data_IF_833806064201
#
_entry.id   IF_833806064201
#
_cell.length_a   1.000
_cell.length_b   1.000
_cell.length_c   1.000
_cell.angle_alpha   90.00
_cell.angle_beta   90.00
_cell.angle_gamma   90.00
#
_symmetry.space_group_name_H-M   'P 1'
#
loop_
_entity.id
_entity.type
_entity.pdbx_description
1 polymer ?
#
# COMPACT_ATOMS: atom_id res chain seq x y z
N UNK A 1 -11.31 23.06 -7.58
CA UNK A 1 -10.37 22.91 -6.86
C UNK A 1 -10.95 23.28 -5.03
N UNK A 2 -11.02 22.16 -4.73
CA UNK A 2 -11.70 22.35 -3.18
C UNK A 2 -11.00 22.03 -2.34
N UNK A 3 -10.48 23.12 -1.39
CA UNK A 3 -10.06 22.88 -0.25
C UNK A 3 -11.21 22.15 1.03
N UNK A 4 -10.78 21.28 1.68
CA UNK A 4 -11.93 21.31 2.67
C UNK A 4 -11.43 21.47 3.99
N UNK A 5 -11.78 21.50 5.29
CA UNK A 5 -11.35 22.27 6.30
C UNK A 5 -10.19 21.48 6.94
N UNK A 6 -9.18 22.28 7.35
CA UNK A 6 -7.76 21.93 7.98
C UNK A 6 -8.04 21.84 9.39
N UNK A 7 -8.29 20.62 10.00
CA UNK A 7 -8.24 19.87 11.27
C UNK A 7 -6.54 19.25 11.03
N UNK A 8 -6.10 19.72 12.27
CA UNK A 8 -4.91 19.07 12.51
C UNK A 8 -3.33 19.31 11.97
N UNK A 9 -2.33 19.28 12.68
CA UNK A 9 -1.07 20.05 12.10
C UNK A 9 -0.94 19.60 10.82
N UNK A 10 0.03 20.98 9.58
CA UNK A 10 0.30 20.49 8.64
C UNK A 10 1.00 19.16 7.99
N UNK A 11 0.38 18.06 8.02
CA UNK A 11 0.85 16.74 7.19
C UNK A 11 1.55 17.28 5.67
N UNK A 12 3.04 16.93 5.53
CA UNK A 12 3.29 17.62 3.92
C UNK A 12 3.19 16.01 3.53
N UNK A 13 2.59 16.06 2.32
CA UNK A 13 2.26 15.01 1.01
C UNK A 13 2.51 15.39 -0.21
N UNK A 14 3.55 14.35 -0.74
CA UNK A 14 3.90 14.89 -2.51
C UNK A 14 3.79 13.59 -2.80
N UNK A 15 3.36 13.34 -3.86
CA UNK A 15 3.12 12.19 -4.45
C UNK A 15 3.56 12.46 -5.99
N UNK A 16 3.91 11.48 -6.98
CA UNK A 16 4.46 11.21 -8.12
C UNK A 16 3.90 10.39 -9.02
N UNK A 17 3.48 10.26 -9.83
CA UNK A 17 2.68 9.11 -11.01
C UNK A 17 2.97 8.91 -12.29
N UNK A 18 3.27 7.33 -12.42
CA UNK A 18 4.03 7.33 -13.67
C UNK A 18 3.42 6.15 -14.32
N UNK A 19 2.85 6.19 -15.22
CA UNK A 19 1.98 4.81 -16.59
C UNK A 19 2.83 4.99 -17.14
N UNK A 20 2.49 3.58 -17.56
CA UNK A 20 2.78 2.98 -18.99
C UNK A 20 2.31 1.47 -19.74
N UNK A 21 2.49 1.24 -20.75
CA UNK A 21 1.82 -0.13 -20.85
C UNK A 21 2.95 -1.02 -21.06
N UNK A 22 2.35 -2.31 -20.54
CA UNK A 22 3.37 -3.97 -20.38
C UNK A 22 2.69 -4.77 -21.17
N UNK A 23 3.08 -5.22 -22.32
CA UNK A 23 2.28 -6.50 -22.72
C UNK A 23 0.76 -6.08 -23.54
N UNK A 24 0.29 -4.91 -23.81
CA UNK A 24 -0.56 -4.26 -24.20
C UNK A 24 -1.41 -4.07 -22.76
N UNK A 25 -0.88 -4.04 -21.98
CA UNK A 25 -1.85 -3.67 -20.72
C UNK A 25 -1.40 -2.45 -19.77
N UNK A 26 -2.29 -1.43 -19.31
CA UNK A 26 -1.82 -0.17 -19.16
C UNK A 26 -1.58 -0.66 -17.05
N UNK A 27 -0.64 0.00 -16.97
CA UNK A 27 0.05 -0.25 -15.78
C UNK A 27 0.13 1.43 -15.07
N UNK A 28 -0.30 1.84 -13.61
CA UNK A 28 0.06 3.06 -12.72
C UNK A 28 1.12 2.93 -11.47
N UNK A 29 1.70 3.53 -11.69
CA UNK A 29 3.08 3.63 -10.29
C UNK A 29 2.00 4.68 -9.65
N UNK A 30 2.40 4.69 -8.56
CA UNK A 30 1.78 5.80 -7.69
C UNK A 30 3.10 5.55 -6.58
N UNK A 31 3.94 7.36 -6.31
CA UNK A 31 4.99 6.95 -5.26
C UNK A 31 4.39 8.29 -4.36
N UNK A 32 3.80 7.71 -3.29
CA UNK A 32 3.43 8.93 -2.54
C UNK A 32 4.56 9.32 -0.90
N UNK A 33 4.74 10.59 -0.39
CA UNK A 33 5.80 10.47 0.45
C UNK A 33 5.06 11.42 1.54
N UNK A 34 5.23 11.38 2.99
CA UNK A 34 3.95 11.72 3.82
C UNK A 34 5.04 12.50 4.55
N UNK A 35 5.49 13.00 5.39
CA UNK A 35 5.72 13.95 6.42
C UNK A 35 5.29 14.74 6.99
N UNK A 36 5.78 14.66 8.75
CA UNK A 36 5.49 15.50 9.47
C UNK A 36 6.34 16.61 10.31
N UNK A 37 5.83 17.77 10.33
CA UNK A 37 7.31 18.52 9.82
C UNK A 37 7.65 18.73 11.66
N UNK A 38 6.65 17.82 12.60
CA UNK A 38 7.29 18.39 14.10
C UNK A 38 7.36 16.98 14.20
N UNK A 39 7.84 15.67 13.34
CA UNK A 39 8.36 14.52 13.51
C UNK A 39 7.07 13.65 14.72
N UNK A 40 6.04 13.88 14.48
CA UNK A 40 4.94 13.58 15.26
C UNK A 40 4.22 12.45 14.36
N UNK A 41 4.63 10.72 14.67
CA UNK A 41 4.26 9.91 13.79
C UNK A 41 2.49 9.81 14.02
N UNK A 42 2.02 9.95 15.27
CA UNK A 42 0.88 9.94 15.88
C UNK A 42 -0.27 10.51 14.81
N UNK A 43 -0.02 11.99 14.72
CA UNK A 43 -0.58 12.49 13.33
C UNK A 43 -0.41 12.07 12.01
N UNK A 44 0.68 11.68 11.62
CA UNK A 44 0.79 11.06 10.55
C UNK A 44 0.22 9.98 10.34
N UNK A 45 -0.21 9.05 10.91
CA UNK A 45 -0.30 7.89 10.77
C UNK A 45 -1.89 8.11 11.36
N UNK A 46 -2.53 8.95 11.74
CA UNK A 46 -4.17 9.98 11.51
C UNK A 46 -4.32 10.07 10.16
N UNK A 47 -3.33 10.75 9.60
CA UNK A 47 -3.33 11.23 8.26
C UNK A 47 -3.42 10.17 7.16
N UNK A 48 -2.62 9.19 7.15
CA UNK A 48 -2.82 7.94 6.38
C UNK A 48 -3.89 7.18 6.32
N UNK A 49 -4.29 7.01 7.69
CA UNK A 49 -5.51 6.42 8.06
C UNK A 49 -6.83 7.04 7.35
N UNK A 50 -7.02 8.52 7.73
CA UNK A 50 -8.41 9.06 7.63
C UNK A 50 -8.41 9.33 5.55
N UNK A 51 -7.16 10.20 5.43
CA UNK A 51 -7.13 10.78 4.14
C UNK A 51 -6.15 10.57 3.41
N UNK A 52 -5.42 9.87 3.65
CA UNK A 52 -3.84 9.51 2.99
C UNK A 52 -4.05 7.60 2.81
N UNK A 53 -2.73 7.24 2.18
CA UNK A 53 -2.62 5.86 2.53
C UNK A 53 -3.28 4.97 1.67
N UNK A 54 -3.87 5.56 0.82
CA UNK A 54 -5.11 4.43 -0.03
C UNK A 54 -4.28 3.75 -1.52
N UNK A 55 -4.05 2.22 -0.76
CA UNK A 55 -3.34 1.99 -1.74
C UNK A 55 -4.36 1.07 -3.28
N UNK A 56 -5.44 1.16 -2.94
CA UNK A 56 -6.59 1.07 -3.73
C UNK A 56 -7.73 1.18 -3.15
N UNK A 57 -9.04 0.96 -3.45
CA UNK A 57 -10.41 1.36 -2.91
C UNK A 57 -10.49 0.14 -2.04
N UNK A 58 -10.35 -1.03 -1.86
CA UNK A 58 -10.01 -2.29 -0.86
C UNK A 58 -9.26 -2.21 0.27
N UNK A 59 -8.21 -1.13 0.23
CA UNK A 59 -6.61 -1.42 0.77
C UNK A 59 -6.35 0.13 1.24
N UNK A 60 -5.81 0.34 2.39
CA UNK A 60 -4.93 1.22 2.64
C UNK A 60 -3.34 0.46 3.16
N UNK A 61 -2.64 1.28 3.21
CA UNK A 61 -1.31 0.74 3.70
C UNK A 61 -1.53 0.80 5.52
N UNK A 62 -2.33 1.25 6.14
CA UNK A 62 -2.43 0.92 7.58
C UNK A 62 -3.43 -0.43 8.23
N UNK A 63 -3.79 -1.09 7.11
CA UNK A 63 -4.65 -2.18 7.55
C UNK A 63 -3.57 -3.24 7.85
N UNK A 64 -3.71 -3.83 8.90
CA UNK A 64 -3.64 -4.27 10.06
C UNK A 64 -3.51 -6.06 8.98
N UNK A 65 -2.36 -6.32 8.71
CA UNK A 65 -2.19 -7.86 8.27
C UNK A 65 -3.21 -8.42 9.37
N UNK A 66 -3.90 -10.12 9.29
CA UNK A 66 -3.85 -11.08 9.87
C UNK A 66 -2.87 -11.56 10.37
N UNK A 67 -2.36 -12.37 11.59
CA UNK A 67 -1.98 -12.90 12.35
C UNK A 67 -1.40 -14.24 11.34
N UNK A 68 -0.41 -13.93 9.98
CA UNK A 68 -0.01 -15.55 9.76
C UNK A 68 0.72 -16.00 10.49
N UNK A 69 0.91 -17.45 10.64
CA UNK A 69 2.72 -17.80 11.00
C UNK A 69 4.04 -16.80 10.69
N UNK A 70 3.97 -16.86 9.54
CA UNK A 70 4.78 -15.77 9.52
C UNK A 70 4.79 -13.96 10.47
N UNK A 71 3.95 -13.51 11.02
CA UNK A 71 3.60 -12.81 11.79
C UNK A 71 4.91 -12.88 13.34
N UNK A 72 5.28 -13.70 13.30
CA UNK A 72 6.06 -13.98 14.68
C UNK A 72 7.32 -13.92 14.17
N UNK A 73 7.82 -14.16 12.84
CA UNK A 73 9.37 -13.80 12.50
C UNK A 73 9.31 -12.62 11.80
N UNK A 74 8.29 -11.40 11.50
CA UNK A 74 8.64 -9.88 11.81
C UNK A 74 8.91 -9.19 13.02
N UNK A 75 8.64 -9.30 13.60
CA UNK A 75 8.58 -9.17 15.28
C UNK A 75 9.87 -9.92 15.90
N UNK A 76 10.27 -10.74 15.62
CA UNK A 76 12.13 -10.92 15.66
C UNK A 76 12.48 -10.88 14.55
N UNK A 77 12.99 -10.13 13.56
CA UNK A 77 13.70 -9.65 12.70
C UNK A 77 14.18 -8.29 13.38
N UNK A 78 14.96 -8.52 14.20
CA UNK A 78 16.29 -7.31 14.59
C UNK A 78 17.33 -7.51 12.74
N UNK A 79 16.86 -6.03 12.24
CA UNK A 79 18.07 -5.67 11.23
C UNK A 79 19.38 -6.24 11.69
N UNK A 80 20.02 -6.71 11.33
CA UNK A 80 21.51 -7.36 11.53
C UNK A 80 22.35 -6.42 11.03
N UNK A 81 21.95 -5.13 10.69
CA UNK A 81 22.53 -4.30 9.85
C UNK A 81 22.64 -2.92 10.74
N UNK A 82 23.46 -2.78 11.97
CA UNK A 82 23.87 -1.36 12.59
C UNK A 82 23.07 0.06 12.37
N UNK A 83 21.68 -0.14 12.73
CA UNK A 83 21.09 1.39 12.82
C UNK A 83 20.96 1.42 14.82
N UNK A 84 21.64 2.47 14.89
CA UNK A 84 21.64 3.11 16.16
C UNK A 84 20.18 2.84 17.35
N UNK A 85 20.69 2.16 18.35
CA UNK A 85 19.81 1.90 19.17
C UNK A 85 18.76 2.77 19.76
N UNK A 86 18.04 3.78 19.63
CA UNK A 86 17.05 4.83 20.16
C UNK A 86 16.32 5.50 19.38
N UNK A 87 15.65 4.85 18.26
CA UNK A 87 14.68 5.44 17.76
C UNK A 87 13.49 4.05 17.60
N UNK A 88 12.88 3.79 18.60
CA UNK A 88 11.94 3.03 18.82
C UNK A 88 10.52 3.97 17.68
N UNK A 89 9.96 2.93 16.80
CA UNK A 89 8.90 3.12 15.98
C UNK A 89 8.02 3.65 17.14
N UNK A 90 7.45 4.85 17.13
CA UNK A 90 6.32 5.06 17.95
C UNK A 90 5.49 4.69 18.32
N UNK A 91 4.78 3.92 17.23
CA UNK A 91 3.31 3.00 17.23
C UNK A 91 3.66 1.56 16.39
N UNK A 92 2.50 0.54 17.31
CA UNK A 92 3.03 -0.41 17.10
C UNK A 92 2.71 -0.49 15.09
N UNK A 93 1.79 -0.06 14.81
CA UNK A 93 0.84 -0.21 13.51
C UNK A 93 2.66 0.02 12.48
N UNK A 94 3.23 1.55 13.10
CA UNK A 94 4.47 1.79 12.28
C UNK A 94 5.24 0.52 12.32
N UNK A 95 5.73 -0.16 13.26
CA UNK A 95 6.50 -1.07 13.93
C UNK A 95 6.23 -2.55 12.65
N UNK A 96 5.15 -2.86 12.68
CA UNK A 96 4.19 -3.73 11.69
C UNK A 96 4.58 -3.44 9.95
N UNK A 97 4.18 -1.96 9.72
CA UNK A 97 4.06 -1.60 8.64
C UNK A 97 5.22 -1.61 7.88
N UNK A 98 6.27 -1.03 8.19
CA UNK A 98 7.95 -0.95 8.23
C UNK A 98 8.45 -2.01 7.02
N UNK A 99 8.78 -1.68 6.28
CA UNK A 99 9.30 -2.08 5.05
C UNK A 99 7.78 -3.11 4.11
N UNK A 100 7.01 -2.80 4.50
CA UNK A 100 5.71 -4.08 4.39
C UNK A 100 5.55 -4.04 2.81
N UNK A 101 5.53 -4.70 2.63
CA UNK A 101 5.21 -5.23 0.98
C UNK A 101 3.88 -6.06 0.98
N UNK A 102 3.11 -5.27 0.13
CA UNK A 102 1.53 -5.75 0.27
C UNK A 102 0.63 -5.86 -0.72
N UNK A 103 -0.24 -6.95 -1.44
CA UNK A 103 -1.05 -6.97 -1.91
C UNK A 103 -2.71 -7.17 -2.05
N UNK A 104 -3.46 -6.60 -2.77
CA UNK A 104 -4.68 -5.98 -2.71
C UNK A 104 -5.29 -7.73 -3.25
N UNK A 105 -5.70 -8.36 -2.25
CA UNK A 105 -6.40 -9.55 -2.62
C UNK A 105 -7.75 -9.59 -3.63
N UNK A 106 -8.70 -8.66 -3.90
CA UNK A 106 -9.78 -8.15 -4.52
C UNK A 106 -9.38 -7.72 -6.00
N UNK A 107 -7.98 -6.78 -6.25
CA UNK A 107 -7.50 -6.04 -7.61
C UNK A 107 -6.32 -6.29 -7.81
N UNK A 108 -5.76 -6.16 -8.98
CA UNK A 108 -4.14 -6.08 -9.51
C UNK A 108 -3.74 -5.24 -8.77
N UNK A 109 -3.26 -4.97 -7.50
CA UNK A 109 -2.67 -4.02 -6.92
C UNK A 109 -1.68 -4.53 -5.96
N UNK A 110 -0.18 -3.64 -5.92
CA UNK A 110 0.36 -4.05 -5.05
C UNK A 110 0.87 -3.10 -4.24
N UNK A 111 1.73 -3.11 -3.21
CA UNK A 111 2.34 -1.88 -2.48
C UNK A 111 3.29 -2.28 -1.91
N UNK A 112 3.91 -1.23 -1.51
CA UNK A 112 5.16 -1.09 -0.73
C UNK A 112 5.63 -0.26 -0.14
N UNK A 113 5.18 0.10 1.67
CA UNK A 113 5.90 0.83 2.38
C UNK A 113 6.95 1.19 2.95
N UNK A 114 7.74 2.37 2.73
CA UNK A 114 8.98 2.26 3.81
C UNK A 114 8.83 3.14 5.06
N UNK A 115 8.89 3.24 6.12
CA UNK A 115 9.25 4.09 7.27
C UNK A 115 10.61 4.21 7.85
N UNK A 116 10.76 5.84 7.21
CA UNK A 116 12.13 6.10 7.88
C UNK A 116 11.84 7.76 8.81
N UNK A 117 13.08 7.51 9.50
CA UNK A 117 13.56 8.64 10.26
C UNK A 117 14.59 9.72 9.43
N UNK A 118 14.44 10.58 8.75
CA UNK A 118 14.59 11.45 8.35
C UNK A 118 15.85 12.88 9.05
N UNK A 119 16.83 11.87 9.94
CA UNK A 119 17.61 12.57 10.74
C UNK A 119 17.97 14.31 10.78
N UNK A 120 18.53 14.42 9.54
CA UNK A 120 18.60 16.03 9.23
C UNK A 120 17.82 16.64 9.45
N UNK A 121 16.16 16.65 9.08
CA UNK A 121 14.85 17.01 9.32
C UNK A 121 14.30 16.91 10.83
N UNK A 122 14.92 16.14 11.32
CA UNK A 122 14.20 15.50 12.78
C UNK A 122 12.80 14.95 12.46
N UNK A 123 12.28 14.23 11.26
CA UNK A 123 11.11 14.18 10.94
C UNK A 123 10.74 12.62 10.49
N UNK A 124 9.16 11.76 10.87
CA UNK A 124 9.79 10.70 10.21
C UNK A 124 8.81 10.81 8.80
N UNK A 125 9.36 10.00 7.88
CA UNK A 125 8.65 9.92 6.26
C UNK A 125 8.33 8.33 6.10
N UNK A 126 6.82 8.56 5.97
CA UNK A 126 6.34 7.45 5.22
C UNK A 126 6.10 7.29 3.69
N UNK A 127 7.05 6.55 3.11
CA UNK A 127 6.65 6.74 1.24
C UNK A 127 5.66 5.15 1.04
N UNK A 128 4.77 4.99 0.61
CA UNK A 128 4.04 4.53 0.00
C UNK A 128 3.82 4.23 -1.82
N UNK A 129 4.97 3.28 -1.97
CA UNK A 129 5.13 3.07 -3.38
C UNK A 129 4.15 1.89 -3.71
N UNK A 130 2.72 2.45 -4.95
CA UNK A 130 2.14 1.51 -5.49
C UNK A 130 2.00 1.04 -6.88
N UNK A 131 1.75 -0.26 -7.07
CA UNK A 131 1.56 -0.55 -8.49
C UNK A 131 0.41 -1.04 -8.97
N UNK A 132 -0.54 -0.88 -10.09
CA UNK A 132 -1.55 -1.38 -10.17
C UNK A 132 -1.88 -1.32 -11.56
N UNK A 133 -2.43 -2.60 -12.30
CA UNK A 133 -3.13 -2.69 -13.79
C UNK A 133 -4.47 -2.63 -13.71
N UNK A 134 -4.27 -1.99 -14.91
CA UNK A 134 -5.72 -1.83 -15.68
C UNK A 134 -6.09 -2.63 -16.45
N UNK A 135 -5.63 -3.47 -16.97
CA UNK A 135 -5.95 -4.53 -18.19
C UNK A 135 -5.63 -3.48 -19.65
N UNK A 136 -6.02 -4.10 -20.32
CA UNK A 136 -6.00 -4.05 -21.53
C UNK A 136 -6.26 -2.35 -22.36
N UNK A 137 -7.01 -1.97 -21.71
CA UNK A 137 -7.01 -0.63 -22.19
C UNK A 137 -8.02 -0.04 -23.60
N UNK A 138 -8.65 -1.60 -23.70
CA UNK A 138 -8.80 -1.05 -25.31
C UNK A 138 -10.93 -1.56 -25.62
N UNK A 139 -11.54 -2.09 -24.34
CA UNK A 139 -12.42 -2.15 -23.94
C UNK A 139 -12.70 -1.63 -22.53
N UNK A 140 -14.03 -0.86 -22.56
CA UNK A 140 -14.76 -0.08 -21.54
C UNK A 140 -14.99 -1.10 -20.83
N UNK A 141 -15.26 -2.83 -21.69
CA UNK A 141 -16.20 -3.61 -20.78
C UNK A 141 -15.12 -4.57 -20.16
N UNK A 142 -13.76 -4.38 -20.56
CA UNK A 142 -12.82 -4.73 -19.34
C UNK A 142 -13.04 -5.55 -17.97
N UNK A 143 -13.51 -6.71 -18.04
CA UNK A 143 -13.82 -6.79 -16.33
C UNK A 143 -12.98 -6.53 -15.11
N UNK A 144 -11.79 -6.34 -15.70
CA UNK A 144 -10.99 -5.48 -14.24
C UNK A 144 -11.20 -4.26 -13.88
N UNK A 145 -11.47 -3.43 -15.21
CA UNK A 145 -12.40 -2.16 -14.36
C UNK A 145 -13.12 -2.16 -13.76
N UNK A 146 -14.19 -3.05 -13.33
CA UNK A 146 -15.30 -3.42 -12.27
C UNK A 146 -14.71 -4.05 -10.87
N UNK A 147 -13.36 -4.82 -11.20
CA UNK A 147 -12.62 -5.35 -9.76
C UNK A 147 -12.22 -3.85 -9.37
N UNK A 148 -11.81 -2.85 -9.87
CA UNK A 148 -11.01 -1.60 -9.24
C UNK A 148 -11.80 -0.50 -8.80
N UNK A 149 -13.48 -0.61 -9.13
CA UNK A 149 -14.01 0.21 -8.94
C UNK A 149 -15.15 -0.26 -7.87
N UNK A 150 -15.26 -1.47 -7.87
CA UNK A 150 -16.45 -2.62 -7.02
C UNK A 150 -15.63 -2.84 -6.13
N UNK A 151 -16.73 -3.26 -4.28
CA UNK A 151 -16.44 -3.30 -3.06
C UNK A 151 -17.02 -4.85 -2.70
N UNK A 152 -17.57 -5.37 -3.84
CA UNK A 152 -18.51 -6.46 -3.88
C UNK A 152 -18.41 -7.47 -5.03
N UNK A 153 -17.97 -8.49 -5.12
CA UNK A 153 -17.89 -8.95 -6.33
C UNK A 153 -18.69 -10.62 -6.01
N UNK A 154 -19.84 -11.11 -6.33
CA UNK A 154 -20.30 -12.32 -6.29
C UNK A 154 -19.04 -13.52 -6.39
N UNK A 155 -19.03 -13.92 -5.54
CA UNK A 155 -17.67 -15.59 -5.63
C UNK A 155 -16.38 -14.85 -4.40
N UNK A 156 -15.64 -15.83 -4.28
CA UNK A 156 -14.73 -15.59 -3.75
C UNK A 156 -13.53 -14.55 -4.99
N UNK A 157 -13.75 -13.69 -4.97
CA UNK A 157 -12.83 -12.68 -6.10
C UNK A 157 -11.34 -12.97 -5.74
N UNK A 158 -10.82 -13.45 -4.86
CA UNK A 158 -9.61 -13.48 -4.03
C UNK A 158 -8.69 -14.76 -4.41
N UNK A 159 -9.52 -15.49 -4.70
CA UNK A 159 -9.04 -16.57 -5.44
C UNK A 159 -8.42 -16.84 -6.80
N UNK A 160 -9.44 -15.92 -7.82
CA UNK A 160 -8.89 -15.53 -8.87
C UNK A 160 -8.09 -14.63 -9.07
N UNK A 161 -7.74 -13.60 -8.21
CA UNK A 161 -6.62 -12.85 -8.01
C UNK A 161 -5.38 -13.83 -7.70
N UNK A 162 -5.40 -14.15 -6.79
CA UNK A 162 -4.25 -15.30 -6.18
C UNK A 162 -3.82 -16.09 -7.39
N UNK A 163 -4.95 -16.72 -8.26
CA UNK A 163 -4.37 -17.66 -9.68
C UNK A 163 -3.87 -17.21 -10.71
N UNK A 164 -4.53 -16.12 -11.22
CA UNK A 164 -3.76 -14.95 -12.22
C UNK A 164 -2.42 -14.11 -11.98
N UNK A 165 -2.77 -13.75 -10.48
CA UNK A 165 -1.57 -13.00 -10.17
C UNK A 165 -1.45 -13.10 -8.75
N UNK A 166 -0.36 -13.73 -8.90
CA UNK A 166 0.07 -13.88 -6.75
C UNK A 166 0.38 -12.72 -6.47
N UNK A 167 0.97 -12.44 -4.62
CA UNK A 167 1.29 -11.63 -4.30
C UNK A 167 2.66 -11.12 -5.16
N UNK A 168 2.50 -9.86 -5.21
CA UNK A 168 4.14 -8.42 -5.85
C UNK A 168 4.15 -9.03 -7.17
N UNK A 169 3.17 -9.90 -8.09
CA UNK A 169 3.24 -10.04 -9.41
C UNK A 169 3.26 -9.01 -10.11
N UNK A 170 2.50 -7.65 -9.81
CA UNK A 170 2.48 -6.54 -10.30
C UNK A 170 3.27 -5.43 -10.60
N UNK A 171 3.87 -5.50 -8.92
CA UNK A 171 4.96 -4.96 -8.51
C UNK A 171 6.44 -5.61 -9.36
N UNK A 172 6.65 -6.71 -9.53
CA UNK A 172 7.52 -7.94 -10.45
C UNK A 172 7.19 -7.66 -11.98
N UNK A 173 6.32 -7.75 -12.46
CA UNK A 173 6.00 -7.04 -14.13
C UNK A 173 6.43 -5.75 -14.05
N UNK A 174 5.68 -5.08 -13.44
CA UNK A 174 6.56 -3.63 -13.58
C UNK A 174 8.34 -3.40 -13.40
N UNK A 175 8.69 -3.84 -12.22
CA UNK A 175 10.25 -3.84 -12.36
C UNK A 175 10.84 -4.68 -13.26
N UNK A 176 10.43 -5.80 -14.15
CA UNK A 176 10.88 -6.75 -14.90
C UNK A 176 10.57 -6.07 -16.64
N UNK A 177 10.14 -4.81 -16.58
CA UNK A 177 10.07 -3.61 -18.15
C UNK A 177 10.89 -2.73 -17.66
N UNK A 178 11.77 -2.47 -16.18
CA UNK A 178 12.75 -1.58 -16.39
C UNK A 178 14.22 -2.79 -16.35
N UNK A 179 14.19 -3.58 -16.40
CA UNK A 179 14.76 -4.86 -16.59
C UNK A 179 15.79 -4.51 -15.54
N UNK A 180 15.00 -4.75 -14.61
CA UNK A 180 15.89 -4.64 -12.79
C UNK A 180 14.80 -5.57 -12.16
N UNK A 181 14.58 -6.37 -12.67
CA UNK A 181 13.47 -7.49 -11.73
C UNK A 181 13.29 -7.32 -10.14
N UNK A 182 12.69 -7.09 -9.50
CA UNK A 182 12.12 -7.71 -7.91
C UNK A 182 12.00 -8.93 -7.63
N UNK A 183 12.51 -9.43 -6.63
CA UNK A 183 11.58 -10.57 -5.70
C UNK A 183 9.80 -10.53 -6.01
N UNK A 184 9.14 -11.58 -6.21
CA UNK A 184 7.96 -12.01 -5.84
C UNK A 184 7.97 -11.81 -4.80
N UNK A 185 7.86 -11.34 -3.83
CA UNK A 185 7.91 -11.32 -2.52
C UNK A 185 6.33 -10.15 -1.83
N UNK A 186 5.60 -10.56 -0.75
CA UNK A 186 4.25 -10.13 -0.67
C UNK A 186 3.13 -10.91 -0.21
N UNK A 187 2.37 -10.26 0.45
CA UNK A 187 1.84 -11.25 1.43
C UNK A 187 0.11 -10.76 0.44
N UNK A 188 -0.93 -11.76 0.22
CA UNK A 188 -2.76 -11.26 1.03
C UNK A 188 -2.96 -10.92 1.81
N UNK A 189 -3.62 -9.62 2.47
CA UNK A 189 -4.24 -9.75 3.73
C UNK A 189 -5.98 -10.68 3.09
N UNK A 190 -6.44 -11.20 4.23
CA UNK A 190 -7.71 -12.45 4.15
C UNK A 190 -8.55 -11.17 3.87
N UNK A 191 -9.36 -11.05 2.99
CA UNK A 191 -10.51 -10.32 2.46
C UNK A 191 -11.91 -10.69 3.61
N UNK A 192 -11.74 -11.49 4.44
CA UNK A 192 -12.62 -11.69 5.60
C UNK A 192 -13.06 -11.14 6.99
N UNK A 193 -12.13 -9.78 6.81
CA UNK A 193 -12.11 -8.93 7.36
C UNK A 193 -13.58 -7.87 7.46
N UNK A 194 -14.85 -8.57 8.19
CA UNK A 194 -15.92 -7.60 8.13
C UNK A 194 -15.73 -6.08 9.02
N UNK A 195 -15.05 -5.14 8.19
CA UNK A 195 -14.99 -4.02 8.56
C UNK A 195 -15.86 -2.85 7.53
N UNK A 196 -16.52 -3.32 6.91
CA UNK A 196 -17.57 -2.56 5.86
C UNK A 196 -19.39 -3.11 6.90
N UNK A 197 -18.79 -1.85 8.56
CA UNK A 197 -20.30 -1.93 8.75
C UNK A 197 -21.01 -1.42 7.32
N UNK A 198 -22.60 -1.71 6.70
CA UNK A 198 -23.33 -1.42 5.57
C UNK A 198 -23.82 0.22 6.43
N UNK A 199 -23.13 0.90 5.32
CA UNK A 199 -23.39 2.19 5.27
C UNK A 199 -24.59 2.23 4.01
N UNK A 200 -25.66 1.43 4.50
CA UNK A 200 -27.04 2.22 3.95
C UNK A 200 -27.17 4.23 3.80
N UNK A 201 -27.34 4.20 3.27
CA UNK A 201 -28.09 5.49 2.94
C UNK A 201 -28.73 5.51 1.01
#
# INVERSE_FOLDING_TARGET
>A
MDRGPSFGGSVDCWSTWRVRIIDNELFLFIHETVTHPEGDMFKLEEWLNDRGGRICKHRIAWDLPRPTSQWNMALDARPENGWPPSISLPTFLAGVQRDAILSCPLCPTDAEIEIKWCGARKQWSVEVKTWRQFGTCRSPSDPRWESMTWTYLPGPPWKRRAEEHPPGAIRYRWSKADKKPVAMVGCFLDPTSDRYPNRRS
#
